data_IF_115719720571
#
_entry.id   IF_115719720571
#
_cell.length_a   1.000
_cell.length_b   1.000
_cell.length_c   1.000
_cell.angle_alpha   90.00
_cell.angle_beta   90.00
_cell.angle_gamma   90.00
#
_symmetry.space_group_name_H-M   'P 1'
#
loop_
_entity.id
_entity.type
_entity.pdbx_description
1 polymer ?
#
# COMPACT_ATOMS: atom_id res chain seq x y z
N UNK A 1 61.71 -15.17 29.23
CA UNK A 1 59.89 -15.82 28.31
C UNK A 1 58.94 -14.54 28.70
N UNK A 2 57.60 -14.30 27.90
CA UNK A 2 58.29 -14.33 26.16
C UNK A 2 57.35 -13.50 25.53
N UNK A 3 57.72 -12.89 24.44
CA UNK A 3 57.03 -11.81 23.97
C UNK A 3 56.11 -11.96 22.48
N UNK A 4 55.13 -10.97 22.40
CA UNK A 4 54.75 -10.83 20.83
C UNK A 4 52.90 -10.79 21.09
N UNK A 5 52.15 -10.13 20.74
CA UNK A 5 51.92 -9.12 19.70
C UNK A 5 50.74 -10.04 18.80
N UNK A 6 49.30 -9.09 18.68
CA UNK A 6 48.86 -9.33 17.56
C UNK A 6 47.91 -10.21 17.09
N UNK A 7 46.31 -10.29 16.56
CA UNK A 7 45.92 -11.20 15.80
C UNK A 7 44.17 -10.70 15.98
N UNK A 8 43.86 -9.41 15.51
CA UNK A 8 42.32 -9.20 15.26
C UNK A 8 41.91 -10.52 13.98
N UNK A 9 40.58 -10.64 14.07
CA UNK A 9 39.90 -11.41 12.68
C UNK A 9 38.34 -10.21 13.40
N UNK A 10 38.46 -9.37 12.62
CA UNK A 10 37.37 -8.93 12.38
C UNK A 10 36.24 -10.10 11.60
N UNK A 11 34.67 -10.41 12.40
CA UNK A 11 33.70 -11.04 12.04
C UNK A 11 32.77 -9.68 11.87
N UNK A 12 32.43 -9.05 11.03
CA UNK A 12 31.14 -7.94 10.53
C UNK A 12 30.61 -9.32 9.71
N UNK A 13 29.36 -10.06 10.62
CA UNK A 13 28.40 -10.04 9.60
C UNK A 13 26.81 -9.75 10.14
N UNK A 14 26.80 -7.76 10.10
CA UNK A 14 25.83 -7.72 10.78
C UNK A 14 24.47 -8.02 9.04
N UNK A 15 23.13 -8.97 9.67
CA UNK A 15 22.71 -9.35 8.29
C UNK A 15 21.66 -7.86 8.30
N UNK A 16 22.45 -7.38 6.93
CA UNK A 16 21.44 -6.50 6.15
C UNK A 16 19.50 -7.19 6.55
N UNK A 17 18.80 -6.63 7.58
CA UNK A 17 17.58 -6.42 7.54
C UNK A 17 16.97 -5.58 6.45
N UNK A 18 17.33 -6.34 5.26
CA UNK A 18 16.08 -5.68 4.38
C UNK A 18 14.61 -5.37 4.93
N UNK A 19 14.67 -4.63 6.06
CA UNK A 19 13.04 -3.99 6.16
C UNK A 19 12.42 -3.69 4.99
N UNK A 20 12.19 -4.47 4.19
CA UNK A 20 10.71 -4.22 2.93
C UNK A 20 9.85 -4.08 4.27
N UNK A 21 9.84 -2.76 4.49
CA UNK A 21 8.96 -1.67 5.04
C UNK A 21 7.77 -1.51 3.22
N UNK A 22 6.66 -2.53 3.67
CA UNK A 22 5.51 -2.26 3.16
C UNK A 22 4.63 -1.49 3.74
N UNK A 23 4.64 -0.33 2.91
CA UNK A 23 4.10 1.18 3.80
C UNK A 23 2.52 0.44 4.44
N UNK A 24 3.26 1.45 5.71
CA UNK A 24 2.27 1.59 6.87
C UNK A 24 0.83 2.56 6.30
N UNK A 25 0.07 2.18 5.16
CA UNK A 25 -0.93 2.24 4.51
C UNK A 25 -2.68 2.08 5.32
N UNK A 26 -2.28 1.55 6.90
CA UNK A 26 -3.03 0.67 7.59
C UNK A 26 -4.22 1.76 7.60
N UNK A 27 -3.60 3.08 7.51
CA UNK A 27 -4.60 4.31 8.04
C UNK A 27 -5.78 4.70 7.02
N UNK A 28 -5.12 4.55 5.90
CA UNK A 28 -5.78 5.22 4.88
C UNK A 28 -7.05 3.80 4.47
N UNK A 29 -6.89 3.15 4.58
CA UNK A 29 -7.83 1.93 4.28
C UNK A 29 -8.87 1.70 5.42
N UNK A 30 -9.10 2.21 6.64
CA UNK A 30 -9.68 2.06 7.72
C UNK A 30 -10.63 3.35 7.38
N UNK A 31 -10.61 5.02 7.05
CA UNK A 31 -10.69 5.61 6.66
C UNK A 31 -12.08 6.07 5.45
N UNK A 32 -11.43 4.61 4.50
CA UNK A 32 -11.90 5.02 3.51
C UNK A 32 -13.35 3.84 3.72
N UNK A 33 -13.04 2.93 4.37
CA UNK A 33 -14.51 2.23 5.07
C UNK A 33 -15.15 2.70 5.72
N UNK A 34 -14.69 3.99 6.73
CA UNK A 34 -15.86 4.26 6.96
C UNK A 34 -16.58 5.46 7.17
N UNK A 35 -16.09 5.85 5.85
CA UNK A 35 -16.46 7.00 4.45
C UNK A 35 -17.35 6.04 3.45
N UNK A 36 -17.56 5.02 3.32
CA UNK A 36 -18.28 4.16 2.73
C UNK A 36 -19.26 3.74 3.16
N UNK A 37 -19.25 3.62 4.82
CA UNK A 37 -20.21 3.20 5.33
C UNK A 37 -21.18 3.96 5.55
N UNK A 38 -20.21 5.50 5.96
CA UNK A 38 -21.66 6.50 6.27
C UNK A 38 -21.91 6.87 4.30
N UNK A 39 -21.55 7.04 3.56
CA UNK A 39 -22.90 7.24 2.28
C UNK A 39 -23.76 6.43 2.41
N UNK A 40 -23.19 5.06 2.35
CA UNK A 40 -24.14 3.78 2.39
C UNK A 40 -25.52 3.90 3.65
N UNK A 41 -25.11 4.47 4.76
CA UNK A 41 -25.82 5.18 5.97
C UNK A 41 -26.75 6.21 5.76
N UNK A 42 -26.20 7.38 4.91
CA UNK A 42 -26.92 8.71 4.15
C UNK A 42 -28.40 8.22 3.39
N UNK A 43 -27.71 6.74 2.25
CA UNK A 43 -28.91 6.37 1.31
C UNK A 43 -29.51 5.53 2.06
N UNK A 44 -29.14 4.75 2.99
CA UNK A 44 -29.93 3.56 3.47
C UNK A 44 -30.77 3.74 4.77
N UNK A 45 -30.43 5.04 5.57
CA UNK A 45 -30.70 4.78 6.90
C UNK A 45 -30.32 3.36 7.83
N UNK A 46 -29.27 3.12 7.73
CA UNK A 46 -28.74 2.34 8.15
C UNK A 46 -28.58 2.02 10.15
N UNK A 47 -29.50 0.69 10.40
CA UNK A 47 -28.91 0.55 11.85
C UNK A 47 -27.33 0.66 12.32
N UNK A 48 -27.25 0.81 13.61
CA UNK A 48 -25.97 1.00 13.92
C UNK A 48 -25.29 -0.96 14.09
N UNK A 49 -26.07 -1.83 14.25
CA UNK A 49 -26.11 -3.24 14.02
C UNK A 49 -25.81 -3.45 12.57
N UNK A 50 -26.43 -3.30 11.35
CA UNK A 50 -25.95 -3.37 10.28
C UNK A 50 -24.60 -2.71 9.66
N UNK A 51 -24.30 -1.33 10.23
CA UNK A 51 -22.89 -0.66 10.35
C UNK A 51 -21.94 -1.66 10.47
N UNK A 52 -22.12 -1.92 11.46
CA UNK A 52 -20.82 -2.92 12.09
C UNK A 52 -20.73 -4.49 11.27
N UNK A 53 -22.02 -5.02 10.67
CA UNK A 53 -21.92 -5.98 9.63
C UNK A 53 -20.98 -5.75 8.67
N UNK A 54 -21.59 -4.56 7.90
CA UNK A 54 -20.50 -3.80 7.13
C UNK A 54 -19.41 -3.67 6.92
N UNK A 55 -18.76 -3.02 8.26
CA UNK A 55 -17.24 -3.26 8.11
C UNK A 55 -16.93 -4.47 8.36
N UNK A 56 -17.27 -5.21 9.47
CA UNK A 56 -16.87 -6.65 9.55
C UNK A 56 -16.28 -7.27 7.95
N UNK A 57 -17.65 -7.10 7.63
CA UNK A 57 -17.24 -7.67 6.10
C UNK A 57 -16.32 -7.25 5.00
N UNK A 58 -16.25 -5.83 5.38
CA UNK A 58 -15.16 -5.04 4.02
C UNK A 58 -13.69 -5.53 4.72
N UNK A 59 -13.82 -5.72 6.23
CA UNK A 59 -12.18 -6.63 6.77
C UNK A 59 -12.14 -7.45 6.24
N UNK A 60 -12.69 -8.82 6.73
CA UNK A 60 -12.95 -9.77 5.75
C UNK A 60 -12.33 -9.70 4.22
N UNK A 61 -13.52 -8.89 3.33
CA UNK A 61 -12.89 -8.84 1.97
C UNK A 61 -11.42 -8.25 1.75
N UNK A 62 -11.08 -7.14 2.44
CA UNK A 62 -9.86 -6.60 2.52
C UNK A 62 -8.39 -7.33 2.88
N UNK A 63 -8.77 -8.63 4.05
CA UNK A 63 -7.57 -9.68 4.41
C UNK A 63 -7.62 -11.01 2.91
N UNK A 64 -9.13 -11.31 2.23
CA UNK A 64 -9.23 -12.05 1.47
C UNK A 64 -8.26 -11.44 -0.27
N UNK A 65 -8.39 -10.31 -0.01
CA UNK A 65 -7.65 -9.51 -1.39
C UNK A 65 -6.42 -9.24 -1.66
N UNK A 66 -5.98 -9.47 -0.20
CA UNK A 66 -4.39 -9.28 -0.06
C UNK A 66 -4.13 -10.72 -0.06
N UNK A 67 -4.51 -12.13 0.22
CA UNK A 67 -4.05 -13.39 0.34
C UNK A 67 -4.24 -13.35 -1.41
N UNK A 68 -5.15 -13.49 -1.98
CA UNK A 68 -5.26 -13.62 -3.74
C UNK A 68 -4.46 -12.42 -3.99
N UNK A 69 -4.09 -11.48 -3.82
CA UNK A 69 -2.93 -10.44 -4.79
C UNK A 69 -1.62 -11.48 -4.25
N UNK A 70 -1.39 -12.07 -2.97
CA UNK A 70 -0.20 -12.51 -3.28
C UNK A 70 0.15 -13.70 -3.57
N UNK A 71 -0.68 -14.98 -3.49
CA UNK A 71 -1.13 -16.17 -4.72
C UNK A 71 -0.56 -15.76 -5.75
N UNK A 72 -1.29 -14.81 -6.83
CA UNK A 72 -1.36 -14.14 -7.74
C UNK A 72 -0.36 -14.13 -8.43
N UNK A 73 0.75 -13.04 -7.55
CA UNK A 73 1.95 -12.24 -7.47
C UNK A 73 2.60 -13.78 -7.84
N UNK A 74 2.78 -14.55 -6.72
CA UNK A 74 3.45 -16.17 -7.19
C UNK A 74 3.43 -16.81 -7.87
N UNK A 75 1.84 -16.84 -8.73
CA UNK A 75 1.63 -17.89 -9.82
C UNK A 75 2.36 -16.70 -11.16
N UNK A 76 2.48 -15.21 -11.09
CA UNK A 76 2.68 -14.78 -12.55
C UNK A 76 4.52 -15.07 -12.30
N UNK A 77 5.07 -15.35 -11.45
CA UNK A 77 6.58 -15.54 -11.13
C UNK A 77 6.77 -16.71 -11.47
N UNK A 78 5.99 -17.64 -11.86
CA UNK A 78 6.31 -18.99 -12.47
C UNK A 78 5.73 -19.28 -13.82
N UNK A 79 4.66 -18.50 -14.43
CA UNK A 79 4.35 -18.09 -15.42
C UNK A 79 5.30 -17.52 -16.64
N UNK A 80 5.58 -16.32 -15.87
CA UNK A 80 6.70 -15.14 -16.28
C UNK A 80 8.03 -15.78 -16.48
N UNK A 81 8.93 -15.34 -17.30
CA UNK A 81 10.11 -15.23 -17.36
C UNK A 81 10.40 -14.29 -16.70
N UNK A 82 11.64 -14.54 -15.92
CA UNK A 82 12.50 -13.41 -15.09
C UNK A 82 12.33 -11.40 -15.74
N UNK A 83 12.53 -11.07 -16.82
CA UNK A 83 12.67 -10.42 -17.92
C UNK A 83 10.89 -9.94 -18.18
N UNK A 84 10.44 -10.59 -18.31
CA UNK A 84 8.73 -10.41 -18.78
C UNK A 84 7.81 -9.66 -17.18
N UNK A 85 8.87 -10.61 -16.08
CA UNK A 85 8.07 -9.96 -14.64
C UNK A 85 8.49 -8.76 -14.13
N UNK A 86 9.88 -8.61 -14.56
CA UNK A 86 10.04 -7.21 -14.00
C UNK A 86 9.60 -5.83 -15.28
N UNK A 87 9.39 -6.32 -16.70
CA UNK A 87 9.14 -5.34 -17.19
C UNK A 87 7.00 -5.25 -16.71
N UNK A 88 6.70 -6.32 -16.43
CA UNK A 88 5.24 -6.04 -15.67
C UNK A 88 5.35 -5.17 -14.36
N UNK A 89 6.09 -5.29 -13.84
CA UNK A 89 6.25 -4.58 -12.47
C UNK A 89 6.63 -3.03 -12.80
N UNK A 90 7.19 -2.87 -13.79
CA UNK A 90 7.87 -0.98 -14.08
C UNK A 90 6.68 -0.71 -14.84
N UNK A 91 5.90 -1.47 -15.79
CA UNK A 91 4.34 -1.15 -16.05
C UNK A 91 3.43 -0.60 -14.90
N UNK A 92 3.55 -1.45 -13.79
CA UNK A 92 2.75 -1.26 -12.35
C UNK A 92 3.08 -0.15 -11.94
N UNK A 93 4.47 0.37 -11.70
CA UNK A 93 4.63 1.44 -11.54
C UNK A 93 4.39 2.91 -12.21
N UNK A 94 4.88 2.49 -13.60
CA UNK A 94 4.34 3.83 -14.36
C UNK A 94 2.95 3.99 -14.37
N UNK A 95 2.12 3.32 -14.27
CA UNK A 95 0.69 3.33 -13.52
C UNK A 95 0.53 4.04 -12.75
N UNK A 96 1.62 3.96 -11.46
CA UNK A 96 0.80 4.24 -10.24
C UNK A 96 0.95 5.66 -10.21
N UNK A 97 2.64 5.63 -10.34
CA UNK A 97 2.90 7.41 -10.67
C UNK A 97 2.13 8.18 -11.24
N UNK A 98 1.73 7.64 -13.01
CA UNK A 98 0.63 8.85 -13.44
C UNK A 98 -0.47 9.01 -12.52
N UNK A 99 -1.39 8.07 -11.96
CA UNK A 99 -2.56 8.26 -11.17
C UNK A 99 -2.36 9.05 -10.28
N UNK A 100 -1.01 8.96 -9.53
CA UNK A 100 -0.55 9.86 -8.39
C UNK A 100 -0.16 11.34 -8.99
N UNK A 101 0.09 11.77 -10.33
CA UNK A 101 0.07 12.48 -10.91
C UNK A 101 -0.90 13.74 -10.93
N UNK A 102 -1.80 12.42 -11.54
CA UNK A 102 -3.34 13.33 -12.17
C UNK A 102 -4.02 13.31 -10.70
N UNK A 103 -4.04 12.74 -10.04
CA UNK A 103 -4.33 12.83 -8.88
C UNK A 103 -4.07 14.38 -8.02
N UNK A 104 -2.72 14.64 -8.45
CA UNK A 104 -2.43 15.75 -7.71
C UNK A 104 -2.07 17.26 -8.33
N UNK A 105 -2.49 16.87 -9.70
CA UNK A 105 -2.72 18.00 -10.54
C UNK A 105 -4.29 18.66 -10.69
N UNK A 106 -5.49 17.52 -10.49
CA UNK A 106 -6.68 17.45 -10.04
C UNK A 106 -6.83 18.37 -8.97
N UNK A 107 -6.32 18.28 -7.67
CA UNK A 107 -5.81 18.76 -6.20
C UNK A 107 -5.49 20.52 -6.57
N UNK A 108 -4.47 20.82 -7.23
CA UNK A 108 -3.96 22.02 -7.83
C UNK A 108 -5.15 22.57 -8.31
N UNK A 109 -5.41 22.53 -9.12
CA UNK A 109 -6.57 22.74 -10.05
C UNK A 109 -7.69 23.11 -8.88
N UNK A 110 -8.11 22.48 -8.26
CA UNK A 110 -9.45 22.76 -7.28
C UNK A 110 -9.32 23.45 -6.57
N UNK A 111 -7.58 23.64 -5.99
CA UNK A 111 -7.24 24.64 -5.24
C UNK A 111 -7.29 26.33 -5.67
N UNK A 112 -6.91 26.31 -6.79
CA UNK A 112 -7.16 27.25 -8.24
C UNK A 112 -8.33 27.70 -8.03
N UNK A 113 -9.33 26.74 -8.24
CA UNK A 113 -10.50 27.63 -8.69
C UNK A 113 -11.26 28.09 -6.98
N UNK A 114 -11.27 27.23 -6.12
CA UNK A 114 -11.41 27.92 -5.06
C UNK A 114 -10.94 29.24 -4.60
N UNK A 115 -9.38 29.82 -4.61
CA UNK A 115 -8.92 30.69 -4.53
C UNK A 115 -9.36 31.75 -5.50
N UNK A 116 -10.18 31.49 -6.77
CA UNK A 116 -9.96 32.22 -7.67
C UNK A 116 -11.89 32.93 -7.83
N UNK A 117 -13.01 32.27 -6.86
CA UNK A 117 -14.10 32.50 -6.80
C UNK A 117 -14.60 33.43 -5.40
N UNK A 118 -13.28 34.10 -5.20
CA UNK A 118 -13.48 34.56 -3.63
C UNK A 118 -13.28 36.21 -4.18
N UNK A 119 -13.44 36.56 -5.51
CA UNK A 119 -13.56 37.94 -5.69
C UNK A 119 -15.33 38.64 -6.43
#
# INVERSE_FOLDING_TARGET
>A
MNKKLIGIVLALAFPLAVTANPGEHKHDHEQYRAKKIERLDKELSLTDDQKSRIDTLFKQNGEKFKAIREETQSQLKTILTPEQYSKLQELKQRRQEQWHKKHQEKLQERKQEQSGTTQ
#
